data_IF_291845929690
#
_entry.id   IF_291845929690
#
_cell.length_a   1.000
_cell.length_b   1.000
_cell.length_c   1.000
_cell.angle_alpha   90.00
_cell.angle_beta   90.00
_cell.angle_gamma   90.00
#
_symmetry.space_group_name_H-M   'P 1'
#
loop_
_entity.id
_entity.type
_entity.pdbx_description
1 polymer ?
#
# COMPACT_ATOMS: atom_id res chain seq x y z
N UNK A 1 -1.33 -29.72 -22.45
CA UNK A 1 -0.91 -27.72 -22.64
C UNK A 1 -1.36 -27.26 -21.47
N UNK A 2 -1.70 -27.58 -20.74
CA UNK A 2 -2.38 -27.06 -19.11
C UNK A 2 -1.06 -26.45 -18.22
N UNK A 3 -0.39 -27.40 -18.32
CA UNK A 3 1.19 -27.26 -17.10
C UNK A 3 2.34 -26.63 -17.17
N UNK A 4 2.54 -25.51 -18.28
CA UNK A 4 3.30 -24.65 -18.61
C UNK A 4 2.86 -23.21 -17.51
N UNK A 5 1.80 -22.81 -18.15
CA UNK A 5 1.63 -21.75 -17.29
C UNK A 5 1.73 -21.63 -15.75
N UNK A 6 1.25 -22.87 -15.08
CA UNK A 6 1.75 -22.84 -13.65
C UNK A 6 3.08 -22.25 -12.71
N UNK A 7 3.83 -22.77 -13.59
CA UNK A 7 5.18 -22.71 -13.51
C UNK A 7 6.06 -21.28 -13.78
N UNK A 8 5.07 -20.32 -14.17
CA UNK A 8 6.08 -19.06 -14.74
C UNK A 8 5.65 -18.37 -13.44
N UNK A 9 6.95 -17.56 -13.54
CA UNK A 9 7.11 -16.56 -12.40
C UNK A 9 7.43 -14.89 -13.47
N UNK A 10 6.81 -14.00 -12.97
CA UNK A 10 7.40 -12.90 -13.94
C UNK A 10 7.82 -11.47 -12.67
N UNK A 11 8.66 -11.09 -12.69
CA UNK A 11 9.24 -10.32 -12.04
C UNK A 11 9.06 -8.55 -12.96
N UNK A 12 8.49 -7.14 -12.17
CA UNK A 12 8.78 -6.22 -13.06
C UNK A 12 8.88 -5.16 -11.99
N UNK A 13 9.50 -4.14 -12.19
CA UNK A 13 9.24 -2.82 -11.48
C UNK A 13 7.96 -2.21 -11.71
N UNK A 14 7.37 -1.72 -10.85
CA UNK A 14 5.64 -0.75 -11.01
C UNK A 14 5.95 0.51 -9.98
N UNK A 15 5.75 1.28 -10.35
CA UNK A 15 5.25 2.80 -9.97
C UNK A 15 4.50 2.39 -8.65
N UNK A 16 3.98 2.94 -7.52
CA UNK A 16 2.64 2.86 -6.92
C UNK A 16 1.62 3.26 -7.81
N UNK A 17 1.80 4.05 -8.70
CA UNK A 17 0.61 4.38 -9.69
C UNK A 17 0.37 3.11 -10.65
N UNK A 18 0.74 2.28 -10.89
CA UNK A 18 0.94 1.25 -11.65
C UNK A 18 0.43 -0.43 -10.76
N UNK A 19 0.59 -0.44 -9.30
CA UNK A 19 0.24 -1.33 -8.95
C UNK A 19 -0.63 -0.86 -8.31
N UNK A 20 -1.57 0.73 -8.17
CA UNK A 20 -2.77 0.81 -7.25
C UNK A 20 -4.03 1.14 -8.30
N UNK A 21 -3.52 1.41 -9.42
CA UNK A 21 -4.58 1.94 -10.44
C UNK A 21 -5.48 0.77 -11.45
N UNK A 22 -5.33 -0.21 -11.34
CA UNK A 22 -6.38 -0.76 -12.12
C UNK A 22 -6.44 -2.15 -11.83
N UNK A 23 -6.22 -3.26 -10.79
CA UNK A 23 -6.62 -4.16 -10.03
C UNK A 23 -6.58 -4.28 -8.84
N UNK A 24 -8.27 -4.67 -8.27
CA UNK A 24 -8.54 -5.28 -7.19
C UNK A 24 -7.24 -6.16 -6.56
N UNK A 25 -6.80 -6.20 -5.59
CA UNK A 25 -5.91 -7.24 -5.02
C UNK A 25 -7.12 -8.07 -3.64
N UNK A 26 -6.84 -8.78 -3.75
CA UNK A 26 -7.63 -10.19 -2.59
C UNK A 26 -5.97 -9.73 -1.11
N UNK A 27 -6.76 -10.11 -0.04
CA UNK A 27 -5.58 -10.47 0.92
C UNK A 27 -6.22 -11.75 1.17
N UNK A 28 -5.53 -12.94 1.58
CA UNK A 28 -6.00 -14.30 1.75
C UNK A 28 -5.85 -14.31 3.59
N UNK A 29 -7.03 -15.26 3.68
CA UNK A 29 -7.43 -15.29 4.95
C UNK A 29 -6.32 -15.60 6.06
N UNK A 30 -4.75 -15.96 5.60
CA UNK A 30 -4.07 -16.37 6.89
C UNK A 30 -3.53 -14.67 6.77
N UNK A 31 -3.30 -13.92 5.99
CA UNK A 31 -2.89 -13.12 6.00
C UNK A 31 -3.42 -11.55 6.57
N UNK A 32 -4.79 -11.60 7.22
CA UNK A 32 -5.72 -10.69 7.45
C UNK A 32 -5.25 -9.78 7.98
N UNK A 33 -4.59 -9.89 9.06
CA UNK A 33 -3.90 -9.16 10.00
C UNK A 33 -3.37 -8.36 10.00
N UNK A 34 -3.08 -6.71 10.10
CA UNK A 34 -2.40 -5.50 10.08
C UNK A 34 -1.68 -5.71 10.77
N UNK A 35 -0.51 -6.11 10.99
CA UNK A 35 0.42 -5.78 12.25
C UNK A 35 1.27 -4.66 12.24
N UNK A 36 1.59 -3.84 11.64
CA UNK A 36 2.72 -3.31 11.38
C UNK A 36 2.55 -1.87 12.89
N UNK A 37 3.14 -1.68 13.67
CA UNK A 37 3.68 -1.11 14.77
C UNK A 37 4.16 0.90 14.43
N UNK A 38 4.09 1.73 14.96
CA UNK A 38 4.69 2.81 14.81
C UNK A 38 5.86 2.82 14.36
N UNK A 39 7.22 2.13 14.76
CA UNK A 39 8.33 2.35 14.30
C UNK A 39 8.19 1.92 12.73
N UNK A 40 7.17 1.12 12.77
CA UNK A 40 7.04 0.50 11.08
C UNK A 40 6.82 1.86 9.84
N UNK A 41 5.68 2.41 10.67
CA UNK A 41 5.37 3.49 10.45
C UNK A 41 6.65 5.16 9.92
N UNK A 42 7.07 4.89 11.21
CA UNK A 42 8.49 5.79 11.43
C UNK A 42 9.49 5.69 10.42
N UNK A 43 9.64 4.59 9.91
CA UNK A 43 11.03 4.25 8.77
C UNK A 43 9.90 4.82 8.08
N UNK A 44 9.08 3.93 7.80
CA UNK A 44 8.15 4.56 5.94
C UNK A 44 8.21 6.02 5.61
N UNK A 45 7.67 6.91 6.57
CA UNK A 45 7.58 8.35 6.61
C UNK A 45 8.87 8.91 6.53
N UNK A 46 9.93 8.18 7.26
CA UNK A 46 11.06 8.77 7.55
C UNK A 46 11.66 8.72 5.82
N UNK A 47 12.12 7.61 5.75
CA UNK A 47 12.09 7.22 4.29
C UNK A 47 12.00 8.07 2.79
N UNK A 48 10.90 7.91 3.27
CA UNK A 48 10.02 8.72 2.42
C UNK A 48 10.38 10.06 1.90
N UNK A 49 10.40 10.97 3.03
CA UNK A 49 11.01 12.29 3.39
C UNK A 49 12.48 12.41 3.46
N UNK A 50 12.80 11.59 3.59
CA UNK A 50 14.68 11.96 3.67
C UNK A 50 14.59 11.70 1.92
N UNK A 51 14.40 10.55 1.09
CA UNK A 51 14.27 10.26 -0.09
C UNK A 51 13.83 11.28 -1.39
N UNK A 52 12.63 12.32 -1.08
CA UNK A 52 12.40 13.06 -1.47
C UNK A 52 12.97 14.17 -1.49
N UNK A 53 12.97 14.37 0.07
CA UNK A 53 13.83 16.43 0.48
C UNK A 53 15.38 16.28 -0.17
N UNK A 54 16.05 15.03 -0.61
CA UNK A 54 17.42 15.03 -1.17
C UNK A 54 17.43 15.61 -2.48
N UNK A 55 16.11 15.67 -2.85
CA UNK A 55 15.73 15.43 -4.48
C UNK A 55 15.01 17.26 -4.87
N UNK A 56 14.09 17.66 -3.67
CA UNK A 56 13.63 18.76 -4.27
C UNK A 56 14.21 20.17 -3.68
N UNK A 57 13.73 21.30 -4.61
CA UNK A 57 14.63 22.66 -4.34
C UNK A 57 13.48 23.36 -3.91
N UNK A 58 13.78 24.25 -3.00
CA UNK A 58 12.57 25.30 -3.20
C UNK A 58 12.04 26.05 -4.50
N UNK A 59 10.79 26.00 -4.70
CA UNK A 59 10.71 26.61 -5.90
C UNK A 59 10.50 25.50 -7.40
N UNK A 60 10.63 24.45 -6.93
CA UNK A 60 10.19 23.44 -7.65
C UNK A 60 9.04 22.76 -7.86
N UNK A 61 8.37 23.28 -9.40
CA UNK A 61 7.33 22.79 -9.69
C UNK A 61 6.35 21.28 -9.91
N UNK A 62 5.55 21.10 -9.85
CA UNK A 62 4.57 19.70 -10.54
C UNK A 62 5.61 18.91 -11.56
N UNK A 63 6.24 19.73 -12.68
CA UNK A 63 6.80 18.94 -13.64
C UNK A 63 8.33 18.52 -13.34
N UNK A 64 8.50 19.13 -11.81
CA UNK A 64 10.13 18.63 -11.25
C UNK A 64 10.34 17.14 -10.68
N UNK A 65 9.15 16.84 -10.54
CA UNK A 65 9.27 15.01 -10.02
C UNK A 65 9.83 14.14 -11.04
N UNK A 66 9.66 14.42 -12.18
CA UNK A 66 10.11 13.51 -13.28
C UNK A 66 11.68 13.36 -13.46
N UNK A 67 12.08 14.48 -12.60
CA UNK A 67 13.80 14.44 -12.80
C UNK A 67 14.44 13.30 -11.77
N UNK A 68 13.28 13.64 -10.42
CA UNK A 68 14.10 13.34 -9.36
C UNK A 68 14.18 11.77 -9.05
N UNK A 69 14.88 10.85 -7.89
CA UNK A 69 15.37 9.86 -8.24
C UNK A 69 14.21 8.75 -7.58
N UNK A 70 14.26 7.74 -8.25
CA UNK A 70 13.51 6.53 -7.72
C UNK A 70 13.40 6.30 -6.48
N UNK A 71 12.59 5.79 -5.33
CA UNK A 71 13.08 5.36 -4.02
C UNK A 71 13.04 3.68 -4.17
N UNK A 72 13.30 2.42 -3.91
CA UNK A 72 12.81 1.63 -3.76
C UNK A 72 12.10 0.85 -2.82
N UNK A 73 11.19 0.48 -2.48
CA UNK A 73 10.74 0.00 -1.59
C UNK A 73 10.49 -1.41 -1.24
N UNK A 74 10.63 -2.58 -2.27
CA UNK A 74 10.92 -3.58 -1.98
C UNK A 74 9.99 -4.33 -2.70
N UNK A 75 9.89 -6.00 -2.81
CA UNK A 75 9.01 -6.49 -3.68
C UNK A 75 7.56 -7.08 -2.93
N UNK A 76 6.50 -7.06 -4.01
CA UNK A 76 5.63 -7.41 -3.47
C UNK A 76 5.00 -9.03 -4.24
N UNK A 77 5.01 -9.84 -3.68
CA UNK A 77 4.36 -10.89 -4.07
C UNK A 77 3.17 -11.17 -4.13
N UNK A 78 2.49 -11.59 -5.67
CA UNK A 78 1.19 -11.63 -5.38
C UNK A 78 0.60 -13.04 -6.52
N UNK A 79 -0.08 -14.19 -6.23
CA UNK A 79 -0.35 -14.83 -6.88
C UNK A 79 -1.93 -14.67 -8.16
N UNK A 80 -1.95 -15.14 -9.11
CA UNK A 80 -2.86 -15.05 -10.18
C UNK A 80 -3.28 -16.26 -10.26
N UNK A 81 -4.73 -16.46 -9.90
CA UNK A 81 -5.75 -17.47 -9.90
C UNK A 81 -7.22 -16.96 -10.41
N UNK A 82 -7.40 -17.74 -11.85
CA UNK A 82 -8.44 -17.50 -12.41
C UNK A 82 -9.10 -16.04 -12.12
N UNK A 83 -8.06 -15.15 -12.43
CA UNK A 83 -8.16 -14.03 -12.74
C UNK A 83 -8.23 -13.10 -12.01
N UNK A 84 -7.91 -13.66 -10.64
CA UNK A 84 -8.36 -12.92 -9.33
C UNK A 84 -6.65 -12.51 -9.02
N UNK A 85 -5.87 -11.83 -8.35
CA UNK A 85 -4.87 -11.44 -8.06
C UNK A 85 -5.21 -11.36 -6.21
N UNK A 86 -4.01 -12.41 -5.55
CA UNK A 86 -4.00 -12.43 -4.41
C UNK A 86 -2.24 -11.72 -3.96
N UNK A 87 -2.65 -11.10 -2.94
CA UNK A 87 -1.24 -10.18 -2.37
C UNK A 87 -1.10 -12.02 -0.96
N UNK A 88 0.47 -12.41 -1.42
CA UNK A 88 1.15 -13.35 -0.63
C UNK A 88 2.21 -12.78 0.12
N UNK A 89 2.99 -11.35 -0.09
CA UNK A 89 3.91 -10.93 0.67
C UNK A 89 3.16 -9.25 0.17
N UNK A 90 3.69 -7.84 1.22
CA UNK A 90 3.66 -7.16 0.90
C UNK A 90 2.71 -5.83 1.24
N UNK A 91 1.31 -7.02 2.18
CA UNK A 91 0.21 -6.30 2.40
C UNK A 91 0.09 -5.30 3.37
N UNK A 92 1.00 -5.13 4.33
CA UNK A 92 1.57 -4.26 5.26
C UNK A 92 1.83 -3.14 4.52
N UNK A 93 2.54 -2.89 4.01
CA UNK A 93 3.20 -2.06 2.69
C UNK A 93 2.25 -1.17 2.01
N UNK A 94 0.91 -2.30 1.25
CA UNK A 94 0.22 -1.80 0.63
C UNK A 94 -1.30 -1.14 1.47
N UNK A 95 -1.11 -2.02 2.76
CA UNK A 95 -2.25 -1.45 3.77
C UNK A 95 -1.51 0.13 4.11
N UNK A 96 -0.32 0.50 4.67
CA UNK A 96 0.13 1.76 4.76
C UNK A 96 0.17 2.59 3.77
N UNK A 97 0.57 2.36 2.83
CA UNK A 97 0.43 3.28 1.54
C UNK A 97 -1.07 3.56 1.02
N UNK A 98 -2.31 2.82 1.53
CA UNK A 98 -3.49 3.12 1.68
C UNK A 98 -4.29 4.38 2.76
N UNK A 99 -3.33 4.39 3.82
CA UNK A 99 -3.47 4.75 4.88
C UNK A 99 -2.78 6.22 4.43
N UNK A 100 -1.64 6.31 3.87
CA UNK A 100 -0.84 7.76 3.62
C UNK A 100 -1.57 8.32 2.36
N UNK A 101 -2.23 7.51 1.67
CA UNK A 101 -2.93 8.30 0.35
C UNK A 101 -4.36 8.91 1.13
N UNK A 102 -4.95 8.41 1.95
CA UNK A 102 -5.88 9.03 2.63
C UNK A 102 -5.52 10.29 3.68
N UNK A 103 -4.49 9.73 4.39
CA UNK A 103 -3.96 11.34 5.23
C UNK A 103 -3.71 12.52 4.41
N UNK A 104 -3.17 11.85 2.70
CA UNK A 104 -2.78 13.22 1.93
C UNK A 104 -3.75 13.78 1.32
N UNK A 105 -4.65 13.16 0.67
CA UNK A 105 -6.20 13.28 0.66
C UNK A 105 -6.39 14.52 1.06
N UNK A 106 -6.67 14.48 2.68
CA UNK A 106 -6.95 15.16 3.70
C UNK A 106 -6.16 16.35 4.07
N UNK A 107 -5.16 16.08 3.72
CA UNK A 107 -3.90 17.38 3.89
C UNK A 107 -4.19 18.05 2.45
N UNK A 108 -4.44 17.70 1.49
CA UNK A 108 -4.51 18.63 0.76
C UNK A 108 -5.61 19.57 0.72
N UNK A 109 -6.89 19.08 1.15
CA UNK A 109 -7.88 19.77 1.41
C UNK A 109 -7.62 20.69 2.37
N UNK A 110 -7.00 20.56 3.70
CA UNK A 110 -6.51 21.15 4.41
C UNK A 110 -5.80 22.35 4.40
N UNK A 111 -4.59 22.73 3.56
CA UNK A 111 -4.08 23.06 2.92
C UNK A 111 -4.54 24.21 1.90
N UNK A 112 -6.00 24.67 1.92
CA UNK A 112 -6.18 24.49 1.02
C UNK A 112 -5.51 25.07 -0.38
N UNK A 113 -4.96 23.87 -0.74
CA UNK A 113 -4.65 24.06 -2.17
C UNK A 113 -5.67 23.67 -3.38
N UNK A 114 -5.51 24.61 -4.45
CA UNK A 114 -6.47 24.62 -5.22
C UNK A 114 -6.23 23.31 -6.12
N UNK A 115 -7.75 23.36 -6.44
CA UNK A 115 -8.56 21.95 -6.55
C UNK A 115 -7.63 21.57 -8.41
N UNK A 116 -6.99 22.77 -8.93
CA UNK A 116 -6.69 22.04 -10.62
C UNK A 116 -4.79 21.66 -9.97
N UNK A 117 -4.46 22.08 -8.68
CA UNK A 117 -3.22 21.25 -8.06
C UNK A 117 -3.40 20.21 -7.21
N UNK A 118 -4.23 19.96 -6.84
CA UNK A 118 -4.59 18.57 -5.94
C UNK A 118 -4.75 17.21 -7.21
N UNK A 119 -3.98 16.41 -6.43
CA UNK A 119 -3.87 15.33 -7.18
C UNK A 119 -5.49 14.29 -6.59
N UNK A 120 -6.01 14.01 -7.82
CA UNK A 120 -6.87 13.00 -7.26
C UNK A 120 -6.58 11.60 -7.23
N UNK A 121 -6.59 11.37 -5.84
CA UNK A 121 -6.18 10.37 -5.10
C UNK A 121 -6.76 8.74 -5.43
N UNK A 122 -8.62 9.39 -5.23
CA UNK A 122 -9.42 8.68 -4.90
C UNK A 122 -9.26 7.13 -6.22
N UNK A 123 -8.44 7.30 -7.59
CA UNK A 123 -8.28 5.94 -8.09
C UNK A 123 -6.99 5.47 -7.59
N UNK A 124 -6.33 5.47 -6.77
CA UNK A 124 -5.63 4.74 -6.03
C UNK A 124 -5.67 3.95 -4.95
N UNK A 125 -7.26 4.34 -4.53
CA UNK A 125 -8.27 4.06 -2.92
C UNK A 125 -8.78 2.75 -3.81
N UNK A 126 -10.08 3.76 -4.28
CA UNK A 126 -11.30 2.62 -4.90
C UNK A 126 -11.06 2.74 -7.02
N UNK A 127 -11.57 1.21 -7.03
CA UNK A 127 -11.47 0.89 -8.43
C UNK A 127 -13.22 0.73 -8.89
N UNK A 128 -13.39 1.28 -9.78
CA UNK A 128 -15.37 0.55 -10.14
C UNK A 128 -15.22 -0.20 -11.39
N UNK A 129 -15.91 -1.36 -11.19
CA UNK A 129 -15.75 -2.17 -11.82
C UNK A 129 -17.76 -2.79 -12.02
N UNK A 130 -17.84 -2.88 -12.97
CA UNK A 130 -19.54 -3.02 -13.04
C UNK A 130 -20.64 -2.17 -12.42
N UNK A 131 -19.96 -1.06 -12.56
CA UNK A 131 -21.11 -0.28 -11.63
C UNK A 131 -20.80 -0.45 -10.21
N UNK A 132 -20.19 -1.00 -9.69
CA UNK A 132 -19.72 -1.16 -7.99
C UNK A 132 -18.28 -0.26 -7.88
N UNK A 133 -17.91 0.34 -6.77
CA UNK A 133 -17.05 0.96 -6.44
C UNK A 133 -16.90 -0.03 -5.20
N UNK A 134 -15.46 -0.02 -5.31
CA UNK A 134 -15.20 -0.98 -3.65
C UNK A 134 -13.01 -0.54 -3.92
N UNK A 135 -12.82 -1.00 -2.48
CA UNK A 135 -11.64 -0.65 -2.46
C UNK A 135 -10.05 -1.53 -2.94
N UNK A 136 -9.47 -1.03 -3.85
CA UNK A 136 -8.40 -1.76 -4.41
C UNK A 136 -7.68 -2.87 -3.66
N UNK A 137 -8.16 -2.85 -2.00
CA UNK A 137 -7.31 -3.44 -0.82
C UNK A 137 -8.52 -4.54 -0.78
N UNK A 138 -9.04 -5.45 -0.88
CA UNK A 138 -10.45 -6.34 -0.68
C UNK A 138 -10.11 -7.24 0.50
N UNK A 139 -10.15 -6.71 1.73
CA UNK A 139 -10.22 -6.46 3.31
C UNK A 139 -11.89 -6.30 3.82
N UNK A 140 -12.13 -7.54 3.44
CA UNK A 140 -14.12 -7.27 4.48
C UNK A 140 -14.07 -6.89 5.77
N UNK A 141 -13.00 -7.13 5.90
CA UNK A 141 -13.18 -7.06 7.75
C UNK A 141 -12.34 -5.47 7.95
N UNK A 142 -11.52 -4.57 7.16
CA UNK A 142 -11.18 -2.99 6.76
C UNK A 142 -11.90 -2.24 6.06
N UNK A 143 -13.23 -2.70 5.32
CA UNK A 143 -13.75 -1.33 4.94
C UNK A 143 -14.20 -0.62 5.20
N UNK A 144 -15.14 -1.18 6.20
CA UNK A 144 -15.22 -0.17 7.56
C UNK A 144 -14.28 0.87 7.90
N UNK A 145 -13.57 0.29 8.45
CA UNK A 145 -12.61 1.64 9.32
C UNK A 145 -12.27 2.49 7.95
N UNK A 146 -11.55 1.59 6.85
CA UNK A 146 -11.05 2.89 5.86
C UNK A 146 -11.94 3.52 5.55
N UNK A 147 -13.41 3.64 5.13
CA UNK A 147 -14.11 4.34 4.75
C UNK A 147 -14.56 5.27 5.96
N UNK A 148 -14.66 5.01 7.00
CA UNK A 148 -15.01 5.97 8.04
C UNK A 148 -13.73 6.83 8.27
N UNK A 149 -12.34 6.76 7.86
CA UNK A 149 -11.30 7.26 7.61
C UNK A 149 -10.78 8.28 6.61
N UNK A 150 -11.69 8.22 5.32
CA UNK A 150 -11.59 8.68 4.02
C UNK A 150 -12.73 9.32 4.58
N UNK A 151 -14.14 9.44 5.29
CA UNK A 151 -14.93 10.41 5.41
C UNK A 151 -14.88 11.64 6.44
N UNK A 152 -14.65 10.84 7.80
CA UNK A 152 -14.92 11.18 9.08
C UNK A 152 -13.45 11.02 9.59
N UNK A 153 -12.15 11.13 9.28
CA UNK A 153 -10.99 11.06 9.69
C UNK A 153 -10.30 11.66 11.07
N UNK A 154 -11.49 12.26 11.70
CA UNK A 154 -11.34 13.19 12.76
C UNK A 154 -12.41 12.71 13.70
N UNK A 155 -13.52 12.24 13.77
CA UNK A 155 -14.34 11.69 14.33
C UNK A 155 -13.72 10.02 15.16
N UNK A 156 -14.85 9.95 16.08
CA UNK A 156 -14.53 8.71 16.74
C UNK A 156 -14.95 7.37 15.42
N UNK A 157 -14.09 6.24 15.69
CA UNK A 157 -14.69 5.05 15.11
C UNK A 157 -15.87 4.59 15.94
N UNK A 158 -17.21 4.17 15.36
CA UNK A 158 -18.04 3.68 16.79
C UNK A 158 -17.98 1.82 15.58
N UNK A 159 -17.31 1.44 15.36
CA UNK A 159 -17.30 0.07 14.97
C UNK A 159 -16.69 -0.90 15.29
N UNK A 160 -16.12 -2.08 15.07
CA UNK A 160 -15.58 -3.11 15.97
C UNK A 160 -14.37 -3.31 16.24
N UNK A 161 -14.24 -2.93 17.50
CA UNK A 161 -12.73 -2.30 17.76
C UNK A 161 -12.45 -3.43 19.22
N UNK A 162 -12.67 -4.59 19.35
CA UNK A 162 -12.00 -5.83 19.03
C UNK A 162 -11.31 -6.77 18.01
N UNK A 163 -11.32 -6.45 16.73
CA UNK A 163 -10.46 -6.80 15.87
C UNK A 163 -9.52 -5.78 16.34
N UNK A 164 -8.38 -6.76 16.38
CA UNK A 164 -7.06 -6.14 16.27
C UNK A 164 -6.24 -5.33 15.04
N UNK A 165 -6.69 -6.04 13.85
CA UNK A 165 -6.32 -5.21 12.71
C UNK A 165 -7.21 -3.87 12.78
N UNK A 166 -8.03 -3.91 13.13
CA UNK A 166 -9.10 -2.19 13.17
C UNK A 166 -8.35 -1.41 13.72
N UNK A 167 -8.00 -1.60 15.07
CA UNK A 167 -7.01 -1.02 16.15
C UNK A 167 -5.63 -0.71 15.75
N UNK A 168 -5.06 -1.22 14.84
CA UNK A 168 -4.18 -0.80 14.37
C UNK A 168 -3.89 -0.17 12.99
N UNK A 169 -4.95 -0.30 12.58
CA UNK A 169 -5.51 0.58 11.41
C UNK A 169 -5.50 2.01 11.75
N UNK A 170 -6.23 2.07 12.94
CA UNK A 170 -6.47 3.54 13.17
C UNK A 170 -5.00 4.29 13.93
N UNK A 171 -4.58 3.65 14.92
CA UNK A 171 -3.45 3.86 15.44
C UNK A 171 -1.91 4.31 14.30
N UNK A 172 -1.81 3.37 13.51
CA UNK A 172 -1.22 3.73 12.73
C UNK A 172 -1.70 5.10 11.24
N UNK A 173 -2.69 5.34 11.03
CA UNK A 173 -3.37 6.28 10.69
C UNK A 173 -2.66 7.89 11.18
N UNK A 174 -2.90 7.49 12.91
CA UNK A 174 -2.90 8.76 13.38
C UNK A 174 -1.08 8.73 13.48
N UNK A 175 -0.58 7.90 13.82
CA UNK A 175 1.07 7.83 13.66
C UNK A 175 1.02 8.51 12.09
N UNK A 176 0.47 8.33 11.35
CA UNK A 176 1.10 8.99 9.97
C UNK A 176 1.00 10.37 10.18
N UNK A 177 -0.18 10.46 10.41
CA UNK A 177 -0.52 12.12 11.14
C UNK A 177 0.30 12.48 11.80
N UNK A 178 0.84 12.07 12.95
CA UNK A 178 1.59 12.35 14.11
C UNK A 178 3.55 12.96 13.47
N UNK A 179 3.91 12.33 12.52
CA UNK A 179 4.87 11.91 12.12
C UNK A 179 5.08 12.29 10.54
N UNK A 180 4.54 12.70 10.08
CA UNK A 180 4.39 13.43 8.38
C UNK A 180 5.37 15.16 8.60
N UNK A 181 6.37 14.87 8.12
CA UNK A 181 7.47 16.22 8.34
C UNK A 181 6.57 17.18 8.07
N UNK A 182 6.76 18.56 8.84
CA UNK A 182 6.00 19.86 8.52
C UNK A 182 6.76 20.53 7.42
N UNK A 183 8.25 20.15 6.86
CA UNK A 183 8.76 20.71 5.66
C UNK A 183 7.92 20.18 4.52
N UNK A 184 7.50 19.04 4.44
CA UNK A 184 6.42 18.62 3.29
C UNK A 184 4.67 19.47 3.41
N UNK A 185 4.41 19.58 4.86
CA UNK A 185 3.09 20.09 5.29
C UNK A 185 2.60 21.47 4.70
N UNK A 186 2.86 21.83 3.68
CA UNK A 186 3.31 22.96 2.81
C UNK A 186 2.65 22.94 1.36
N UNK A 187 1.53 24.21 0.82
CA UNK A 187 0.99 23.93 -0.18
C UNK A 187 1.57 23.93 -1.60
N UNK A 188 2.91 24.11 -1.44
CA UNK A 188 3.92 24.43 -2.68
C UNK A 188 4.49 23.18 -2.88
N UNK A 189 4.95 22.49 -1.88
CA UNK A 189 5.71 21.67 -1.38
C UNK A 189 5.01 19.71 -1.46
N UNK A 190 3.95 19.89 -0.91
CA UNK A 190 2.93 18.65 -0.96
C UNK A 190 2.38 18.33 -2.37
N UNK A 191 1.91 19.58 -3.39
CA UNK A 191 1.39 18.62 -4.47
C UNK A 191 2.72 18.04 -5.39
N UNK A 192 3.98 18.37 -5.33
CA UNK A 192 5.20 17.66 -5.87
C UNK A 192 5.71 16.54 -5.19
N UNK A 193 5.44 16.46 -4.02
CA UNK A 193 6.03 15.21 -3.22
C UNK A 193 4.73 13.83 -3.17
N UNK A 194 3.53 14.57 -3.80
CA UNK A 194 2.07 13.45 -4.33
C UNK A 194 2.69 12.75 -5.21
N UNK A 195 3.12 14.19 -6.55
CA UNK A 195 3.71 13.11 -7.81
C UNK A 195 4.53 12.42 -7.84
N UNK A 196 5.84 12.74 -7.08
CA UNK A 196 6.91 11.72 -6.90
C UNK A 196 6.48 10.46 -6.02
N UNK A 197 5.81 10.50 -5.28
CA UNK A 197 5.48 9.06 -4.19
C UNK A 197 4.52 8.41 -5.18
N UNK A 198 3.76 8.84 -6.25
CA UNK A 198 2.95 7.63 -6.90
C UNK A 198 3.82 7.47 -7.96
N UNK A 199 4.63 8.50 -8.61
CA UNK A 199 5.59 7.84 -10.04
C UNK A 199 6.63 7.53 -9.83
N UNK A 200 7.17 7.67 -8.47
CA UNK A 200 8.90 7.56 -8.40
C UNK A 200 9.36 6.37 -6.99
N UNK A 201 8.30 6.23 -6.32
CA UNK A 201 8.19 5.09 -5.36
C UNK A 201 7.64 3.39 -5.79
N UNK A 202 8.96 2.38 -5.97
CA UNK A 202 9.06 1.85 -6.92
C UNK A 202 8.90 0.52 -5.78
N UNK A 203 8.40 -0.26 -6.54
CA UNK A 203 8.64 -1.60 -6.07
C UNK A 203 8.52 -2.77 -7.28
N UNK A 204 9.28 -4.20 -6.67
CA UNK A 204 9.01 -4.96 -7.82
C UNK A 204 7.85 -5.73 -7.41
N UNK A 205 7.09 -5.96 -8.45
CA UNK A 205 6.21 -7.15 -8.74
C UNK A 205 6.48 -8.13 -9.02
N UNK A 206 6.51 -9.10 -8.12
CA UNK A 206 6.37 -10.83 -8.45
C UNK A 206 5.15 -11.43 -8.43
N UNK A 207 5.11 -11.91 -9.51
CA UNK A 207 4.09 -12.60 -9.91
C UNK A 207 3.71 -14.20 -10.47
N UNK A 208 3.45 -14.85 -9.59
CA UNK A 208 3.47 -16.84 -9.85
C UNK A 208 1.87 -17.10 -9.87
N UNK A 209 1.42 -17.52 -10.68
CA UNK A 209 0.19 -18.14 -11.50
C UNK A 209 -0.21 -19.76 -10.56
N UNK A 210 0.37 -20.11 -9.39
CA UNK A 210 0.25 -21.21 -8.44
C UNK A 210 0.73 -20.27 -7.30
N UNK A 211 -0.28 -20.91 -6.12
CA UNK A 211 -0.09 -20.47 -5.05
C UNK A 211 0.99 -21.15 -4.48
N UNK A 212 1.35 -22.29 -4.98
CA UNK A 212 2.90 -22.81 -4.67
C UNK A 212 4.11 -22.07 -4.35
N UNK A 213 3.85 -21.84 -5.99
CA UNK A 213 5.21 -20.89 -6.43
C UNK A 213 5.00 -19.93 -5.73
N UNK A 214 4.37 -19.62 -5.51
CA UNK A 214 3.79 -17.70 -4.52
C UNK A 214 4.76 -17.78 -3.34
N UNK A 215 3.78 -19.21 -2.67
CA UNK A 215 4.59 -19.34 -0.92
C UNK A 215 6.37 -19.33 -1.24
N UNK A 216 6.60 -20.57 -2.56
CA UNK A 216 8.50 -21.13 -2.60
C UNK A 216 9.23 -19.30 -2.33
N UNK A 217 8.27 -18.46 -3.36
CA UNK A 217 8.91 -17.30 -3.54
C UNK A 217 9.10 -16.64 -2.29
N UNK A 218 7.73 -16.27 -1.47
CA UNK A 218 7.70 -15.77 -0.15
C UNK A 218 9.02 -16.46 1.20
N UNK A 219 8.57 -17.54 0.96
CA UNK A 219 9.72 -18.60 1.71
C UNK A 219 11.38 -17.85 1.73
N UNK A 220 11.97 -17.87 -0.02
CA UNK A 220 12.87 -18.04 -0.34
C UNK A 220 13.54 -16.31 0.10
N UNK A 221 12.63 -15.39 -0.36
CA UNK A 221 12.80 -13.88 -0.02
C UNK A 221 12.52 -13.55 1.55
N UNK A 222 12.18 -14.27 2.61
CA UNK A 222 11.90 -14.46 3.91
C UNK A 222 13.19 -14.81 4.56
N UNK A 223 13.57 -15.94 4.30
CA UNK A 223 15.11 -16.62 4.65
C UNK A 223 16.24 -15.93 4.51
N UNK A 224 15.95 -14.69 4.04
CA UNK A 224 16.93 -13.31 4.50
C UNK A 224 16.90 -12.01 5.23
N UNK A 225 15.56 -12.24 5.71
CA UNK A 225 14.96 -11.03 6.31
C UNK A 225 14.21 -11.80 7.50
N UNK A 226 12.97 -11.14 8.13
CA UNK A 226 12.59 -11.50 9.22
C UNK A 226 11.34 -12.57 9.08
N UNK A 227 11.83 -14.08 9.61
CA UNK A 227 10.98 -15.01 10.05
C UNK A 227 9.59 -14.86 9.94
N UNK A 228 8.61 -15.22 9.26
CA UNK A 228 7.79 -15.83 9.68
C UNK A 228 7.66 -17.14 10.64
N UNK A 229 6.63 -17.25 11.74
CA UNK A 229 6.75 -18.27 12.26
C UNK A 229 6.61 -19.82 11.80
N UNK A 230 7.41 -20.62 11.96
CA UNK A 230 7.14 -21.85 11.41
C UNK A 230 5.69 -22.42 11.25
N UNK A 231 5.11 -21.98 12.73
CA UNK A 231 3.46 -22.34 12.82
C UNK A 231 2.49 -21.62 11.25
N UNK A 232 3.12 -20.30 11.15
CA UNK A 232 2.16 -19.50 10.13
C UNK A 232 2.56 -20.12 8.73
N UNK A 233 3.95 -20.49 8.57
CA UNK A 233 3.86 -21.21 6.89
C UNK A 233 3.21 -22.23 7.03
N UNK A 234 2.87 -23.79 8.49
CA UNK A 234 2.53 -24.85 8.27
C UNK A 234 1.27 -24.43 8.03
N UNK A 235 0.67 -23.58 8.54
CA UNK A 235 -0.87 -22.99 8.54
C UNK A 235 -1.39 -22.58 6.74
N UNK A 236 -0.19 -21.55 6.25
CA UNK A 236 0.08 -21.44 5.27
C UNK A 236 -0.52 -22.41 4.10
N UNK A 237 0.24 -23.42 4.47
CA UNK A 237 0.34 -24.66 3.34
C UNK A 237 -0.51 -25.39 3.44
N UNK A 238 -1.36 -26.01 4.65
CA UNK A 238 -1.74 -27.03 4.95
C UNK A 238 -3.68 -26.39 4.54
N UNK A 239 -3.46 -25.11 4.35
CA UNK A 239 -5.02 -24.49 3.78
C UNK A 239 -5.20 -24.49 2.56
N UNK A 240 -3.38 -23.92 1.62
CA UNK A 240 -3.38 -24.30 0.28
C UNK A 240 -3.84 -25.52 -0.20
N UNK A 241 -3.84 -26.62 0.75
CA UNK A 241 -4.53 -27.98 0.10
C UNK A 241 -5.55 -28.32 0.03
N UNK A 242 -6.60 -27.41 0.95
CA UNK A 242 -8.28 -27.52 0.45
C UNK A 242 -8.97 -26.44 -0.07
#
# INVERSE_FOLDING_TARGET
>A
MRNHIANKIEAKDKSLSKILNDERFKIDVFQREYRWRRKHIEDLISDLAISFLSNYKIGDGLDKYDSYDSYYMGPIVLCENNGSLSIVDGQQRLTSFTLLLLYLNHLQNSLGIAKESQKDLNKYLYVTKGGKTTLILDIDTRESIIKHLYENPTEIFEGDLEDESVRNIIDRYEDITNLFPEDIKNADVLPVFIEWLIFKVVLVEVRAFSMENAYTIFETMNDRGLNLSPTEMLKGYLLSKV
#
